data_IF_823115772743
#
_entry.id   IF_823115772743
#
_cell.length_a   1.000
_cell.length_b   1.000
_cell.length_c   1.000
_cell.angle_alpha   90.00
_cell.angle_beta   90.00
_cell.angle_gamma   90.00
#
_symmetry.space_group_name_H-M   'P 1'
#
loop_
_entity.id
_entity.type
_entity.pdbx_description
1 polymer ?
#
# COMPACT_ATOMS: atom_id res chain seq x y z
N UNK A 1 21.58 20.63 -6.21
CA UNK A 1 21.74 20.37 -5.09
C UNK A 1 21.51 21.09 -3.64
N UNK A 2 20.33 21.13 -3.42
CA UNK A 2 19.62 22.46 -2.17
C UNK A 2 19.84 22.26 -0.59
N UNK A 3 21.33 21.56 -0.02
CA UNK A 3 21.34 21.74 0.81
C UNK A 3 20.30 22.34 1.99
N UNK A 4 19.36 22.07 2.37
CA UNK A 4 18.02 22.53 3.14
C UNK A 4 18.37 23.95 3.94
N UNK A 5 18.37 24.99 3.68
CA UNK A 5 18.94 26.48 4.67
C UNK A 5 19.17 25.83 6.09
N UNK A 6 17.97 25.20 6.67
CA UNK A 6 18.11 24.68 7.91
C UNK A 6 18.97 23.56 8.88
N UNK A 7 19.47 22.90 7.60
CA UNK A 7 20.73 22.16 8.12
C UNK A 7 21.71 22.72 8.03
N UNK A 8 21.99 23.61 7.09
CA UNK A 8 23.15 24.56 7.85
C UNK A 8 22.84 25.71 8.72
N UNK A 9 21.95 26.05 9.09
CA UNK A 9 21.87 26.98 10.41
C UNK A 9 22.01 26.25 11.12
N UNK A 10 21.41 24.62 11.50
CA UNK A 10 22.07 23.90 12.86
C UNK A 10 23.09 24.00 12.68
N UNK A 11 23.98 23.13 11.88
CA UNK A 11 25.32 23.06 12.07
C UNK A 11 26.32 24.19 12.03
N UNK A 12 26.14 25.66 12.10
CA UNK A 12 26.36 26.76 12.63
C UNK A 12 26.47 26.96 13.98
N UNK A 13 24.82 26.86 14.41
CA UNK A 13 24.54 26.87 15.74
C UNK A 13 25.55 26.11 16.66
N UNK A 14 25.28 24.83 16.31
CA UNK A 14 26.39 23.77 16.70
C UNK A 14 27.90 23.86 16.98
N UNK A 15 28.20 24.57 16.10
CA UNK A 15 29.76 25.19 15.91
C UNK A 15 29.75 26.08 17.16
N UNK A 16 28.90 27.55 16.91
CA UNK A 16 29.07 28.54 17.80
C UNK A 16 29.03 27.95 19.50
N UNK A 17 27.89 26.74 19.66
CA UNK A 17 27.89 26.55 21.14
C UNK A 17 29.29 25.31 21.16
N UNK A 18 30.02 24.85 20.70
CA UNK A 18 30.87 23.98 20.97
C UNK A 18 32.30 25.34 20.91
N UNK A 19 32.08 26.47 19.95
CA UNK A 19 32.96 27.39 20.36
C UNK A 19 32.87 28.09 21.80
N UNK A 20 31.86 28.00 22.17
CA UNK A 20 31.64 28.75 23.57
C UNK A 20 31.74 27.84 24.81
N UNK A 21 31.62 26.69 24.14
CA UNK A 21 32.10 25.84 25.65
C UNK A 21 33.90 25.83 25.59
N UNK A 22 34.62 25.93 24.45
CA UNK A 22 35.93 25.98 24.40
C UNK A 22 36.25 27.40 24.96
N UNK A 23 36.25 28.49 25.10
CA UNK A 23 36.26 30.07 25.24
C UNK A 23 36.30 29.96 26.75
N UNK A 24 35.08 29.02 27.37
CA UNK A 24 34.69 29.00 28.67
C UNK A 24 36.02 28.26 29.43
N UNK A 25 36.30 27.00 28.72
CA UNK A 25 37.20 26.54 28.71
C UNK A 25 38.63 27.50 29.67
N UNK A 26 39.13 28.28 28.81
CA UNK A 26 40.27 28.78 28.32
C UNK A 26 40.54 30.30 29.39
N UNK A 27 38.83 30.34 29.51
CA UNK A 27 39.06 32.02 30.65
C UNK A 27 39.57 31.47 31.40
N UNK A 28 40.83 32.67 31.85
CA UNK A 28 41.23 32.28 33.44
C UNK A 28 40.87 32.87 34.31
N UNK A 29 40.29 31.51 35.07
CA UNK A 29 39.43 32.05 36.39
C UNK A 29 40.25 32.50 37.86
N UNK A 30 39.85 33.46 38.66
CA UNK A 30 40.83 33.74 39.45
C UNK A 30 40.28 32.55 40.62
N UNK A 31 41.37 32.24 40.98
CA UNK A 31 40.93 30.92 42.01
C UNK A 31 40.15 31.37 43.19
N UNK A 32 40.10 32.65 43.75
CA UNK A 32 38.74 32.54 44.53
C UNK A 32 37.74 33.03 44.36
N UNK A 33 37.16 32.37 43.07
CA UNK A 33 35.83 32.40 42.26
C UNK A 33 34.94 31.40 42.50
N UNK A 34 35.45 30.61 43.41
CA UNK A 34 34.82 29.15 43.54
C UNK A 34 33.71 28.65 42.31
N UNK A 35 32.64 29.84 43.13
CA UNK A 35 31.26 29.44 42.65
C UNK A 35 31.11 29.73 41.26
N UNK A 36 31.92 30.86 40.50
CA UNK A 36 31.73 31.25 39.31
C UNK A 36 32.61 30.20 37.96
N UNK A 37 33.89 29.56 38.80
CA UNK A 37 34.54 28.41 38.52
C UNK A 37 33.39 26.93 37.84
N UNK A 38 32.73 26.82 39.46
CA UNK A 38 31.77 25.47 39.21
C UNK A 38 30.52 25.50 38.33
N UNK A 39 29.95 27.50 38.18
CA UNK A 39 28.68 27.65 37.35
C UNK A 39 29.34 27.74 35.55
N UNK A 40 30.65 27.87 35.47
CA UNK A 40 31.14 27.98 34.35
C UNK A 40 31.19 26.42 33.86
N UNK A 41 31.80 25.51 34.20
CA UNK A 41 32.03 24.29 34.13
C UNK A 41 30.77 23.65 34.19
N UNK A 42 29.80 23.86 34.82
CA UNK A 42 28.32 23.40 34.69
C UNK A 42 27.44 23.41 33.45
N UNK A 43 27.87 24.99 32.86
CA UNK A 43 27.48 25.60 31.48
C UNK A 43 28.15 25.09 30.56
N UNK A 44 29.14 24.58 30.31
CA UNK A 44 29.93 23.75 29.46
C UNK A 44 29.56 22.11 29.29
N UNK A 45 29.03 21.53 30.28
CA UNK A 45 28.48 20.20 30.56
C UNK A 45 27.00 20.45 29.82
N UNK A 46 26.28 21.41 30.24
CA UNK A 46 25.07 21.34 29.66
C UNK A 46 25.01 21.51 28.37
N UNK A 47 25.66 22.36 27.66
CA UNK A 47 25.83 22.68 26.16
C UNK A 47 26.26 21.02 25.77
N UNK A 48 27.06 19.99 26.51
CA UNK A 48 27.97 19.29 25.31
C UNK A 48 26.52 18.08 25.26
N UNK A 49 25.94 18.07 26.24
CA UNK A 49 24.79 16.78 26.44
C UNK A 49 23.40 17.72 26.05
N UNK A 50 23.11 19.12 25.65
CA UNK A 50 22.10 19.42 24.90
C UNK A 50 22.54 18.92 23.14
N UNK A 51 23.57 19.16 23.14
CA UNK A 51 24.24 19.17 21.27
C UNK A 51 23.87 17.19 21.84
N UNK A 52 23.99 16.46 22.55
CA UNK A 52 23.99 15.21 22.08
C UNK A 52 22.67 14.74 22.26
N UNK A 53 21.87 15.31 22.93
CA UNK A 53 20.62 14.84 22.76
C UNK A 53 19.86 15.54 21.81
N UNK A 54 20.10 17.07 21.12
CA UNK A 54 19.66 17.25 19.67
C UNK A 54 20.35 16.74 18.66
N UNK A 55 21.91 15.70 18.87
CA UNK A 55 21.94 14.88 18.03
C UNK A 55 21.27 13.56 17.71
N UNK A 56 20.97 13.24 19.02
CA UNK A 56 19.85 11.86 18.77
C UNK A 56 18.68 12.12 18.95
N UNK A 57 18.05 13.40 18.48
CA UNK A 57 16.58 12.94 18.43
C UNK A 57 16.91 13.26 16.79
N UNK A 58 17.86 14.09 16.01
CA UNK A 58 17.99 14.20 15.04
C UNK A 58 18.32 13.07 13.98
N UNK A 59 19.19 12.28 15.21
CA UNK A 59 18.93 10.43 14.78
C UNK A 59 17.77 9.79 14.93
N UNK A 60 16.69 9.66 15.56
CA UNK A 60 15.66 9.04 15.55
C UNK A 60 15.19 9.74 14.52
N UNK A 61 14.95 11.35 14.19
CA UNK A 61 13.73 11.68 12.79
C UNK A 61 14.73 10.51 11.65
N UNK A 62 16.10 10.99 11.52
CA UNK A 62 16.55 10.31 10.54
C UNK A 62 16.65 9.13 9.74
N UNK A 63 16.99 8.54 10.76
CA UNK A 63 17.63 6.96 10.18
C UNK A 63 16.21 6.09 10.22
N UNK A 64 15.81 5.17 9.35
CA UNK A 64 14.81 4.75 8.81
C UNK A 64 14.93 3.22 8.91
N UNK A 65 15.85 2.73 9.15
CA UNK A 65 16.40 1.14 9.74
C UNK A 65 16.30 1.49 11.02
N UNK A 66 15.54 0.93 11.77
CA UNK A 66 14.91 0.76 13.04
C UNK A 66 16.46 -0.05 14.06
N UNK A 67 16.73 -0.98 13.52
CA UNK A 67 17.82 -1.41 14.01
C UNK A 67 18.96 -0.65 14.12
N UNK A 68 19.17 -0.11 13.24
CA UNK A 68 20.40 0.86 12.91
C UNK A 68 20.41 1.69 13.77
N UNK A 69 18.76 2.54 13.79
CA UNK A 69 18.57 3.81 14.83
C UNK A 69 18.69 3.10 16.51
N UNK A 70 18.25 2.18 16.90
CA UNK A 70 18.40 1.79 18.13
C UNK A 70 19.28 1.85 18.46
N UNK A 71 20.55 1.35 17.56
CA UNK A 71 21.82 1.11 17.94
C UNK A 71 23.02 2.56 17.88
N UNK A 72 22.25 3.50 17.04
CA UNK A 72 23.20 4.59 17.27
C UNK A 72 22.56 5.38 18.20
N UNK A 73 20.96 5.23 18.56
CA UNK A 73 20.81 6.07 19.75
C UNK A 73 21.18 5.17 21.23
N UNK A 74 21.52 4.11 21.06
CA UNK A 74 22.05 3.67 21.97
C UNK A 74 23.70 3.55 22.15
N UNK A 75 24.46 4.16 21.26
CA UNK A 75 25.69 4.58 21.45
C UNK A 75 25.74 6.64 21.65
N UNK A 76 24.72 7.12 21.54
CA UNK A 76 24.48 8.51 22.07
C UNK A 76 24.05 8.31 23.57
N UNK A 77 23.03 7.28 24.08
CA UNK A 77 23.36 7.16 25.33
C UNK A 77 24.77 6.60 26.28
N UNK A 78 25.30 6.09 25.71
CA UNK A 78 26.71 5.37 26.07
C UNK A 78 27.57 6.77 26.36
N UNK A 79 27.71 8.28 25.57
CA UNK A 79 28.11 8.82 25.12
C UNK A 79 27.78 10.17 26.58
N UNK A 80 26.48 9.81 26.53
CA UNK A 80 25.85 10.98 27.48
C UNK A 80 26.34 10.07 28.60
N UNK A 81 26.34 9.14 29.00
CA UNK A 81 26.78 8.58 30.35
C UNK A 81 28.06 8.90 30.84
N UNK A 82 29.32 8.62 29.76
CA UNK A 82 30.39 8.91 29.67
C UNK A 82 30.81 10.69 29.81
N UNK A 83 30.18 11.07 29.34
CA UNK A 83 30.25 12.69 29.83
C UNK A 83 29.71 12.90 31.37
N UNK A 84 28.47 12.01 31.96
CA UNK A 84 27.91 12.78 33.23
C UNK A 84 29.06 11.96 33.49
N UNK A 85 29.56 10.83 33.62
CA UNK A 85 30.26 9.66 34.55
C UNK A 85 31.93 10.87 34.86
N UNK A 86 32.41 11.73 33.81
CA UNK A 86 33.61 12.49 33.86
C UNK A 86 33.12 13.77 34.32
N UNK A 87 31.93 14.30 34.63
CA UNK A 87 31.47 15.55 35.00
C UNK A 87 30.92 15.27 36.11
N UNK A 88 31.16 13.86 36.84
CA UNK A 88 30.94 13.54 38.43
C UNK A 88 32.40 13.27 38.92
N UNK A 89 33.38 12.29 38.28
CA UNK A 89 34.56 12.44 38.40
C UNK A 89 35.70 13.68 39.03
N UNK A 90 35.27 15.06 38.51
CA UNK A 90 36.21 15.76 37.99
C UNK A 90 35.60 17.26 39.11
N UNK A 91 34.14 16.92 38.67
CA UNK A 91 33.56 18.17 39.49
C UNK A 91 32.92 18.12 40.71
N UNK A 92 31.84 16.92 40.83
CA UNK A 92 31.34 16.12 42.25
C UNK A 92 32.38 15.56 43.07
N UNK A 93 33.65 15.15 42.84
CA UNK A 93 34.41 14.07 43.82
C UNK A 93 35.36 15.05 43.92
N UNK A 94 35.69 15.61 45.35
CA UNK A 94 36.56 16.42 45.86
C UNK A 94 37.58 15.52 46.04
N UNK A 95 37.34 14.17 46.85
CA UNK A 95 38.20 13.43 47.76
C UNK A 95 38.57 12.67 46.75
N UNK A 96 39.95 12.83 46.27
CA UNK A 96 40.63 12.21 45.07
C UNK A 96 41.27 10.73 45.96
N UNK A 97 40.90 10.67 46.79
CA UNK A 97 41.55 9.19 47.47
C UNK A 97 40.37 8.01 47.65
N UNK A 98 38.65 8.69 47.47
CA UNK A 98 37.81 7.66 47.55
C UNK A 98 37.72 6.90 46.41
N UNK A 99 37.83 5.48 47.13
CA UNK A 99 37.04 4.18 46.36
C UNK A 99 36.15 4.44 45.43
N UNK A 100 35.15 5.24 45.40
CA UNK A 100 33.99 5.76 44.14
C UNK A 100 34.40 6.75 43.30
N UNK A 101 35.85 7.39 43.57
CA UNK A 101 36.40 8.13 42.34
C UNK A 101 36.98 7.24 41.43
N UNK A 102 37.58 5.90 41.81
CA UNK A 102 37.86 5.02 40.95
C UNK A 102 37.00 4.11 40.35
N UNK A 103 35.75 3.55 40.84
CA UNK A 103 34.68 2.96 39.98
C UNK A 103 34.37 3.85 38.68
N UNK A 104 33.90 5.29 39.40
CA UNK A 104 33.65 6.52 38.36
C UNK A 104 34.68 6.47 37.00
N UNK A 105 35.74 6.30 37.72
CA UNK A 105 36.96 6.19 36.51
C UNK A 105 36.77 4.80 35.51
N UNK A 106 36.62 3.73 36.34
CA UNK A 106 36.48 2.49 35.54
C UNK A 106 35.26 2.17 34.44
N UNK A 107 34.52 3.18 34.99
CA UNK A 107 33.43 3.03 34.08
C UNK A 107 33.28 3.88 32.52
N UNK A 108 34.19 4.92 32.96
CA UNK A 108 35.08 5.33 31.18
C UNK A 108 34.85 4.39 30.01
N UNK A 109 35.27 2.99 30.31
CA UNK A 109 35.75 2.31 29.93
C UNK A 109 34.23 1.37 29.47
N UNK A 110 33.18 1.56 29.99
CA UNK A 110 31.73 0.95 29.33
C UNK A 110 31.65 1.78 28.08
N UNK A 111 31.39 3.02 27.85
CA UNK A 111 31.29 3.43 26.62
C UNK A 111 32.85 3.18 25.45
N UNK A 112 33.87 3.04 26.13
CA UNK A 112 35.08 2.89 25.07
C UNK A 112 34.86 1.72 24.54
N UNK A 113 34.78 0.85 25.23
CA UNK A 113 34.40 -0.42 24.64
C UNK A 113 33.01 -0.96 23.86
N UNK A 114 31.82 -0.34 24.20
CA UNK A 114 30.97 -0.75 24.05
C UNK A 114 30.42 -0.26 22.56
N UNK A 115 30.81 1.30 22.18
CA UNK A 115 30.44 1.90 21.31
C UNK A 115 31.23 1.34 19.63
N UNK A 116 32.59 0.76 19.93
CA UNK A 116 33.08 0.02 19.22
C UNK A 116 32.59 -1.28 18.74
N UNK A 117 31.79 -1.71 19.47
CA UNK A 117 30.74 -3.21 19.41
C UNK A 117 29.72 -2.63 18.70
N UNK A 118 28.56 -1.56 19.18
CA UNK A 118 27.87 -1.07 18.66
C UNK A 118 28.07 -0.71 17.01
N UNK A 119 29.32 0.45 16.58
CA UNK A 119 29.48 0.14 15.18
C UNK A 119 29.93 -1.19 14.18
N UNK A 120 30.44 -2.20 14.80
CA UNK A 120 30.36 -3.71 14.16
C UNK A 120 29.39 -3.72 14.27
N UNK A 121 27.66 -3.81 15.06
CA UNK A 121 26.67 -4.06 14.26
C UNK A 121 25.90 -3.42 13.40
N UNK A 122 26.02 -1.84 13.61
CA UNK A 122 25.57 -0.90 12.72
C UNK A 122 25.86 -1.42 11.32
N UNK A 123 27.20 -1.81 10.93
CA UNK A 123 27.52 -1.96 9.68
C UNK A 123 26.81 -3.60 9.33
N UNK A 124 26.67 -4.09 9.64
CA UNK A 124 26.23 -4.96 9.32
C UNK A 124 24.38 -5.33 9.01
N UNK A 125 23.66 -4.51 9.87
CA UNK A 125 22.21 -3.70 9.21
C UNK A 125 22.28 -3.03 8.09
N UNK A 126 23.28 -2.32 8.17
CA UNK A 126 23.37 -0.78 6.99
C UNK A 126 23.11 -1.72 5.49
N UNK A 127 23.34 -2.59 4.95
CA UNK A 127 23.29 -2.97 3.47
C UNK A 127 21.86 -4.25 3.72
N UNK A 128 21.30 -4.15 4.70
CA UNK A 128 19.86 -5.20 5.41
C UNK A 128 19.12 -4.24 5.02
N UNK A 129 17.71 -5.55 4.64
CA UNK A 129 16.20 -4.92 4.86
C UNK A 129 15.87 -4.74 6.50
N UNK A 130 14.70 -4.04 6.33
CA UNK A 130 14.31 -3.92 7.95
C UNK A 130 14.02 -4.71 8.75
N UNK A 131 13.82 -6.19 8.02
CA UNK A 131 13.43 -6.84 8.53
C UNK A 131 14.02 -7.83 8.62
N UNK A 132 15.57 -7.73 8.41
CA UNK A 132 16.75 -8.93 8.58
C UNK A 132 16.87 -8.75 10.39
N UNK A 133 16.92 -9.98 10.41
CA UNK A 133 17.37 -10.78 12.26
C UNK A 133 19.06 -10.78 11.51
N UNK A 134 20.16 -10.39 12.55
CA UNK A 134 21.35 -11.23 12.76
C UNK A 134 21.31 -12.67 13.13
N UNK A 135 21.97 -13.51 12.94
CA UNK A 135 22.45 -15.08 13.43
C UNK A 135 22.55 -15.10 14.81
N UNK A 136 21.89 -15.42 15.46
CA UNK A 136 21.77 -15.88 17.27
C UNK A 136 23.91 -15.93 17.71
N UNK A 137 24.26 -16.51 16.81
CA UNK A 137 25.73 -16.69 17.45
C UNK A 137 26.60 -15.65 17.16
N UNK A 138 26.01 -13.99 16.27
CA UNK A 138 26.99 -12.77 16.99
C UNK A 138 26.82 -12.17 17.94
N UNK A 139 25.64 -12.76 18.69
CA UNK A 139 25.79 -12.09 20.21
C UNK A 139 26.99 -12.49 20.90
N UNK A 140 27.54 -13.45 20.41
CA UNK A 140 28.90 -13.97 21.18
C UNK A 140 29.78 -13.02 21.14
N UNK A 141 29.54 -12.41 20.58
CA UNK A 141 30.73 -10.88 19.68
C UNK A 141 30.55 -9.84 21.22
N UNK A 142 29.23 -10.04 22.02
CA UNK A 142 29.62 -9.44 23.11
C UNK A 142 30.51 -10.04 24.38
N UNK A 143 30.69 -10.94 24.31
CA UNK A 143 31.76 -11.74 25.09
C UNK A 143 33.15 -11.23 25.29
N UNK A 144 34.19 -11.28 24.36
CA UNK A 144 35.01 -10.28 24.38
C UNK A 144 34.83 -8.47 25.10
N UNK A 145 33.61 -8.29 24.58
CA UNK A 145 33.02 -6.78 25.23
C UNK A 145 33.20 -7.00 26.81
N UNK A 146 32.47 -7.85 27.25
CA UNK A 146 31.91 -8.56 28.85
C UNK A 146 33.67 -9.15 29.45
N UNK A 147 34.19 -9.90 28.58
CA UNK A 147 35.36 -10.22 29.24
C UNK A 147 36.02 -8.77 29.39
N UNK A 148 36.41 -8.17 28.51
CA UNK A 148 37.62 -6.53 28.67
C UNK A 148 36.32 -5.64 29.96
N UNK A 149 35.63 -5.36 30.04
CA UNK A 149 34.81 -4.69 30.91
C UNK A 149 34.74 -5.77 32.78
N UNK A 150 34.90 -6.38 32.32
CA UNK A 150 35.01 -7.49 33.86
C UNK A 150 36.25 -7.12 34.18
N UNK A 151 37.56 -7.66 33.38
CA UNK A 151 38.59 -7.29 33.84
C UNK A 151 39.21 -5.40 34.05
N UNK A 152 38.41 -5.02 33.59
CA UNK A 152 38.55 -3.50 34.16
C UNK A 152 38.10 -3.20 35.79
N UNK A 153 36.89 -3.79 35.84
CA UNK A 153 35.62 -3.28 36.85
C UNK A 153 36.52 -4.62 38.57
N UNK A 154 37.00 -5.74 38.22
CA UNK A 154 37.83 -6.52 38.83
C UNK A 154 39.51 -6.29 39.18
N UNK A 155 39.40 -4.81 38.46
CA UNK A 155 41.39 -4.52 38.42
C UNK A 155 42.01 -4.52 39.79
N UNK A 156 40.79 -4.07 41.32
CA UNK A 156 41.36 -3.81 42.14
C UNK A 156 41.77 -5.29 43.04
N UNK A 157 41.32 -6.55 42.01
CA UNK A 157 41.38 -7.89 42.75
C UNK A 157 43.16 -8.52 42.61
N UNK A 158 43.85 -7.61 40.93
CA UNK A 158 44.94 -7.98 39.98
C UNK A 158 46.02 -7.13 39.70
N UNK A 159 45.15 -6.22 39.72
CA UNK A 159 45.93 -4.48 39.76
C UNK A 159 46.65 -5.25 37.90
N UNK A 160 46.37 -5.90 36.42
CA UNK A 160 46.89 -6.04 35.76
C UNK A 160 46.41 -5.04 35.04
N UNK A 161 45.25 -4.17 34.77
CA UNK A 161 44.95 -3.04 33.87
C UNK A 161 45.36 -2.03 33.93
N UNK A 162 45.42 -1.64 35.85
CA UNK A 162 46.33 -0.36 36.44
C UNK A 162 47.04 -0.88 37.41
N UNK A 163 48.60 -0.70 37.48
CA UNK A 163 49.28 -1.02 38.68
C UNK A 163 49.54 0.18 39.36
N UNK A 164 49.17 -0.20 40.86
CA UNK A 164 49.18 0.52 41.89
C UNK A 164 50.36 0.40 42.73
N UNK A 165 51.31 1.38 42.54
CA UNK A 165 52.85 0.90 43.06
C UNK A 165 53.25 1.42 44.37
N UNK A 166 52.59 2.30 44.87
CA UNK A 166 52.64 3.43 46.15
C UNK A 166 50.61 3.12 46.89
N UNK A 167 49.80 1.98 46.72
CA UNK A 167 48.98 1.78 46.82
C UNK A 167 47.78 1.73 46.34
N UNK A 168 46.46 1.76 47.11
CA UNK A 168 45.42 1.89 45.86
C UNK A 168 44.72 3.39 45.80
N UNK A 169 45.03 4.03 47.20
CA UNK A 169 44.55 5.11 47.66
C UNK A 169 45.38 6.79 46.65
N UNK A 170 46.26 6.07 45.91
CA UNK A 170 46.87 7.06 44.98
C UNK A 170 46.43 6.52 43.37
N UNK A 171 45.33 6.20 43.22
CA UNK A 171 44.96 5.54 42.14
C UNK A 171 44.96 7.30 41.17
N UNK A 172 45.01 8.25 41.30
CA UNK A 172 44.55 9.05 40.67
C UNK A 172 45.81 9.90 39.94
N UNK A 173 47.12 9.95 40.67
CA UNK A 173 48.19 10.54 40.17
C UNK A 173 49.38 9.60 39.98
N UNK A 174 49.44 8.05 40.47
CA UNK A 174 50.89 7.35 40.56
C UNK A 174 50.16 6.44 40.12
N UNK A 175 49.77 6.00 38.74
CA UNK A 175 49.91 4.31 38.42
C UNK A 175 50.37 4.00 37.23
N UNK A 176 50.46 3.02 36.54
CA UNK A 176 51.37 2.60 35.47
C UNK A 176 50.11 1.78 34.75
N UNK A 177 49.98 1.60 33.35
CA UNK A 177 49.24 0.72 32.25
C UNK A 177 50.00 -0.57 31.91
N UNK A 178 49.22 -1.36 32.42
CA UNK A 178 49.81 -2.93 31.88
C UNK A 178 49.30 -3.44 31.08
N UNK A 179 49.56 -4.86 30.22
CA UNK A 179 49.41 -4.99 29.27
C UNK A 179 47.60 -5.09 28.97
N UNK A 180 46.69 -5.45 29.84
CA UNK A 180 45.48 -5.30 29.18
C UNK A 180 44.68 -4.26 28.96
N UNK A 181 45.62 -3.20 29.56
CA UNK A 181 45.22 -1.62 29.42
C UNK A 181 45.67 -1.77 27.50
N UNK A 182 46.23 -1.59 26.99
CA UNK A 182 46.91 -1.44 25.69
C UNK A 182 46.04 -2.72 24.65
N UNK A 183 45.41 -3.72 24.86
CA UNK A 183 44.60 -4.46 24.37
C UNK A 183 42.96 -3.75 24.58
N UNK A 184 42.57 -3.08 25.86
CA UNK A 184 41.49 -2.59 25.81
C UNK A 184 41.46 -1.27 25.02
N UNK A 185 42.83 -0.66 24.38
CA UNK A 185 43.04 0.80 23.71
C UNK A 185 43.03 -0.27 22.29
N UNK A 186 43.46 -1.02 21.90
CA UNK A 186 43.90 -1.89 20.85
C UNK A 186 42.21 -2.09 20.32
N UNK A 187 41.36 -2.47 21.06
CA UNK A 187 39.90 -2.63 20.62
C UNK A 187 39.16 -1.49 20.49
N UNK A 188 39.25 -0.29 20.74
CA UNK A 188 38.80 1.00 20.86
C UNK A 188 39.53 1.68 19.49
N UNK A 189 40.77 1.89 18.61
CA UNK A 189 41.07 2.21 17.66
C UNK A 189 41.13 1.37 16.48
N UNK A 190 41.12 0.03 16.67
CA UNK A 190 40.61 -1.07 15.91
C UNK A 190 39.37 -1.59 15.25
N UNK A 191 38.54 -0.91 16.69
CA UNK A 191 36.94 -0.87 16.24
C UNK A 191 36.24 0.50 15.53
N UNK A 192 37.37 1.23 15.71
CA UNK A 192 37.04 2.64 15.01
C UNK A 192 37.38 2.35 13.49
N UNK A 193 38.53 1.66 13.20
CA UNK A 193 39.23 1.43 11.76
C UNK A 193 38.12 1.20 11.00
N UNK A 194 38.26 -0.66 11.90
CA UNK A 194 37.21 -1.18 10.99
C UNK A 194 35.95 -0.90 10.42
N UNK A 195 35.09 0.07 11.94
CA UNK A 195 34.12 0.64 11.25
C UNK A 195 34.02 1.63 9.77
N UNK A 196 34.89 2.61 9.60
CA UNK A 196 35.02 2.81 8.47
C UNK A 196 35.83 2.26 7.16
N UNK A 197 36.60 1.03 7.56
CA UNK A 197 37.13 0.56 6.06
C UNK A 197 35.71 -0.37 5.82
N UNK A 198 34.79 -0.95 6.94
CA UNK A 198 34.00 -1.44 6.48
C UNK A 198 32.92 -1.01 5.81
N UNK A 199 32.54 0.48 6.17
CA UNK A 199 31.51 1.45 5.56
C UNK A 199 32.50 2.06 4.07
N UNK A 200 33.46 1.76 3.98
CA UNK A 200 34.11 1.94 2.61
C UNK A 200 34.14 0.99 1.41
N UNK A 201 34.11 -0.58 1.97
CA UNK A 201 33.75 -1.43 1.63
C UNK A 201 32.42 -2.15 1.06
N UNK A 202 31.55 -1.61 2.00
CA UNK A 202 29.89 -1.38 1.69
C UNK A 202 29.40 -0.45 1.18
N UNK A 203 30.09 0.53 0.63
CA UNK A 203 29.44 1.90 -0.12
C UNK A 203 28.92 1.58 -1.54
N UNK A 204 27.83 1.54 -1.49
CA UNK A 204 26.94 1.35 -3.04
C UNK A 204 26.73 2.44 -3.43
N UNK A 205 26.41 3.49 -2.95
CA UNK A 205 26.05 4.75 -3.54
C UNK A 205 26.60 5.34 -4.37
N UNK A 206 25.66 5.97 -5.81
CA UNK A 206 26.09 6.82 -6.88
C UNK A 206 26.82 8.45 -6.54
N UNK A 207 27.71 8.58 -6.12
CA UNK A 207 27.91 10.19 -5.78
C UNK A 207 29.41 10.32 -5.67
N UNK A 208 29.26 11.71 -5.19
CA UNK A 208 30.91 12.34 -5.16
C UNK A 208 32.16 11.61 -4.56
N UNK A 209 32.95 11.24 -4.96
CA UNK A 209 33.98 10.59 -4.75
C UNK A 209 34.80 11.48 -3.03
N UNK A 210 34.77 12.66 -3.43
CA UNK A 210 35.24 13.24 -2.04
C UNK A 210 34.37 13.43 -0.46
N UNK A 211 32.89 13.60 -1.02
CA UNK A 211 32.35 13.41 0.08
C UNK A 211 32.16 11.93 0.74
N UNK A 212 32.73 11.09 -0.07
CA UNK A 212 32.49 9.52 0.88
C UNK A 212 33.72 9.33 1.45
N UNK A 213 34.97 9.97 1.37
CA UNK A 213 36.09 10.37 1.72
C UNK A 213 36.29 10.98 3.28
N UNK A 214 35.26 11.69 3.54
CA UNK A 214 34.78 12.42 4.84
C UNK A 214 35.11 11.21 5.65
N UNK A 215 34.65 9.93 6.22
CA UNK A 215 34.86 9.25 7.63
C UNK A 215 36.08 9.10 7.70
N UNK A 216 36.85 8.81 6.30
CA UNK A 216 38.38 8.61 6.43
C UNK A 216 39.35 9.27 6.83
N UNK A 217 39.29 10.89 6.77
CA UNK A 217 39.91 11.66 7.20
C UNK A 217 39.87 11.90 8.33
N UNK A 218 38.53 12.07 9.31
CA UNK A 218 37.94 12.53 10.47
C UNK A 218 38.64 10.90 11.67
N UNK A 219 38.56 9.60 10.87
CA UNK A 219 39.33 8.57 11.91
C UNK A 219 41.07 9.14 11.63
N UNK A 220 41.29 9.37 10.47
CA UNK A 220 43.04 9.77 10.43
C UNK A 220 43.38 11.51 11.21
N UNK A 221 42.10 12.17 12.05
CA UNK A 221 42.32 13.06 12.20
C UNK A 221 42.18 12.91 13.90
N UNK A 222 41.22 12.19 14.39
CA UNK A 222 41.28 10.63 15.51
C UNK A 222 42.66 10.74 15.31
N UNK A 223 43.61 10.06 15.23
CA UNK A 223 44.38 8.77 15.26
C UNK A 223 45.54 10.47 15.08
N UNK A 224 45.80 11.49 14.72
CA UNK A 224 46.39 12.64 15.04
C UNK A 224 46.51 12.84 16.41
N UNK A 225 44.47 13.12 16.53
CA UNK A 225 44.69 13.75 17.90
C UNK A 225 45.19 12.74 19.17
N UNK A 226 45.28 11.63 18.88
CA UNK A 226 45.34 10.82 20.11
C UNK A 226 47.01 10.78 20.07
N UNK A 227 47.85 10.71 19.43
CA UNK A 227 49.13 11.25 19.40
C UNK A 227 49.58 12.47 19.93
N UNK A 228 49.38 13.57 19.48
CA UNK A 228 49.45 14.64 20.07
C UNK A 228 49.16 15.21 21.52
N UNK A 229 47.84 14.09 22.14
CA UNK A 229 47.62 14.34 23.03
C UNK A 229 48.51 12.97 24.26
N UNK A 230 48.58 11.94 23.37
CA UNK A 230 50.13 11.35 24.32
C UNK A 230 51.40 11.72 24.15
N UNK A 231 51.77 12.45 23.30
CA UNK A 231 52.78 13.99 23.36
C UNK A 231 52.81 14.90 24.11
N UNK A 232 51.88 14.97 24.77
CA UNK A 232 51.23 16.27 25.76
C UNK A 232 51.17 17.72 25.26
N UNK A 233 51.37 17.48 23.67
CA UNK A 233 51.12 18.58 23.11
C UNK A 233 50.09 19.79 23.07
N UNK A 234 48.99 18.84 22.87
CA UNK A 234 47.36 19.17 23.27
C UNK A 234 47.07 19.35 24.59
N UNK A 235 46.31 20.14 25.47
CA UNK A 235 46.22 19.96 26.70
C UNK A 235 44.36 20.69 26.45
N UNK A 236 43.26 19.09 25.89
CA UNK A 236 42.24 19.20 25.61
C UNK A 236 41.40 18.17 26.93
N UNK A 237 40.02 18.45 26.31
CA UNK A 237 39.23 17.14 27.74
C UNK A 237 39.20 15.61 26.67
N UNK A 238 39.83 14.32 26.81
CA UNK A 238 39.94 13.43 26.51
C UNK A 238 38.66 12.85 25.69
N UNK A 239 37.48 13.14 26.59
CA UNK A 239 36.36 12.80 26.89
C UNK A 239 35.22 13.59 25.76
N UNK A 240 35.24 14.56 25.93
CA UNK A 240 34.45 15.44 25.13
C UNK A 240 34.98 15.33 23.89
N UNK A 241 36.51 15.41 23.00
CA UNK A 241 36.80 15.53 22.23
C UNK A 241 36.41 13.78 21.72
N UNK A 242 36.63 12.76 21.99
CA UNK A 242 36.17 11.65 21.85
C UNK A 242 34.65 11.00 21.48
N UNK A 243 34.31 11.95 22.32
CA UNK A 243 32.51 11.82 21.98
C UNK A 243 32.21 12.64 20.38
N UNK A 244 32.91 14.03 20.58
CA UNK A 244 33.04 14.80 19.22
C UNK A 244 33.31 14.13 18.20
N UNK A 245 34.49 13.12 18.08
CA UNK A 245 34.87 12.67 17.23
C UNK A 245 34.07 11.49 16.48
N UNK A 246 33.26 10.72 17.66
CA UNK A 246 32.40 9.63 17.27
C UNK A 246 31.43 10.55 16.66
N UNK A 247 30.50 11.66 17.24
CA UNK A 247 30.02 12.21 16.92
C UNK A 247 29.75 12.37 15.47
N UNK A 248 30.93 13.45 15.07
CA UNK A 248 31.38 13.65 13.34
C UNK A 248 31.70 12.39 12.41
N UNK A 249 31.93 11.42 13.32
CA UNK A 249 32.51 10.32 12.16
C UNK A 249 31.14 9.77 11.77
N UNK A 250 30.34 9.45 13.10
CA UNK A 250 28.60 9.11 12.45
C UNK A 250 28.09 10.25 11.37
N UNK A 251 28.19 10.88 11.83
CA UNK A 251 27.15 12.45 11.01
C UNK A 251 27.67 12.70 9.86
N UNK A 252 29.07 12.07 9.14
CA UNK A 252 30.21 12.50 8.16
C UNK A 252 29.68 11.23 7.39
N UNK A 253 29.53 9.40 8.20
CA UNK A 253 28.75 8.31 6.89
C UNK A 253 27.65 8.87 6.99
N UNK A 254 26.70 9.42 7.79
CA UNK A 254 25.11 9.83 7.20
C UNK A 254 25.64 11.01 5.70
N UNK A 255 25.78 11.92 6.30
CA UNK A 255 26.42 12.84 5.12
C UNK A 255 26.64 12.49 3.62
N UNK A 256 27.45 11.31 3.92
CA UNK A 256 28.15 10.76 2.98
C UNK A 256 26.88 10.26 1.83
N UNK A 257 25.95 9.42 3.16
CA UNK A 257 24.93 8.72 2.19
C UNK A 257 25.25 6.82 2.27
N UNK A 258 26.37 6.88 3.23
CA UNK A 258 26.88 5.43 3.39
C UNK A 258 25.90 4.89 4.93
N UNK A 259 25.63 5.55 5.55
CA UNK A 259 24.23 5.25 6.37
C UNK A 259 23.66 5.95 5.72
N UNK A 260 21.76 5.34 5.50
CA UNK A 260 20.67 5.39 4.78
C UNK A 260 20.13 6.34 5.66
N UNK A 261 19.79 7.49 4.94
CA UNK A 261 19.18 8.61 5.97
C UNK A 261 17.77 8.71 4.83
N UNK A 262 16.87 9.48 5.76
CA UNK A 262 15.65 9.72 4.88
C UNK A 262 16.00 11.30 4.84
N UNK A 263 16.47 11.30 3.47
CA UNK A 263 16.57 12.81 2.83
C UNK A 263 16.06 12.78 1.74
N UNK A 264 15.46 13.83 1.33
CA UNK A 264 14.92 14.28 0.46
C UNK A 264 13.80 13.25 0.17
N UNK A 265 12.96 12.93 0.52
CA UNK A 265 11.36 11.84 0.32
C UNK A 265 11.02 12.78 -0.04
N UNK A 266 10.54 14.48 0.38
CA UNK A 266 9.59 15.29 -0.25
C UNK A 266 9.73 15.66 -1.51
N UNK A 267 11.28 15.22 -2.17
CA UNK A 267 11.49 15.93 -3.23
C UNK A 267 10.95 14.86 -4.38
N UNK A 268 11.46 13.41 -3.89
CA UNK A 268 10.75 12.05 -4.34
C UNK A 268 9.51 11.86 -4.44
N UNK A 269 8.88 12.40 -3.13
CA UNK A 269 7.62 11.81 -3.07
C UNK A 269 6.85 13.50 -4.41
N UNK A 270 7.35 14.52 -4.09
CA UNK A 270 6.85 15.38 -5.13
C UNK A 270 7.11 15.05 -6.94
N UNK A 271 8.22 14.30 -7.23
CA UNK A 271 8.09 14.00 -8.43
C UNK A 271 8.16 12.25 -8.88
N UNK A 272 6.87 12.05 -7.88
CA UNK A 272 6.25 10.75 -7.98
C UNK A 272 5.07 10.80 -8.94
N UNK A 273 5.28 9.97 -9.86
CA UNK A 273 4.04 9.66 -10.86
C UNK A 273 2.41 8.82 -9.80
N UNK A 274 2.74 8.63 -9.08
CA UNK A 274 1.66 7.74 -8.27
C UNK A 274 0.92 8.87 -7.84
N UNK A 275 -0.39 8.98 -7.90
CA UNK A 275 -1.37 9.84 -7.38
C UNK A 275 -1.68 9.62 -5.83
N UNK A 276 -0.81 9.99 -5.01
CA UNK A 276 -1.25 10.06 -3.53
C UNK A 276 -1.18 11.61 -2.76
N UNK A 277 -1.47 11.18 -1.60
CA UNK A 277 -2.19 12.44 -0.58
C UNK A 277 -2.13 12.40 0.64
N UNK A 278 -1.20 12.69 1.41
CA UNK A 278 -1.04 12.46 2.96
C UNK A 278 -1.87 13.60 3.79
N UNK A 279 -2.85 13.33 4.36
CA UNK A 279 -4.12 14.28 4.74
C UNK A 279 -3.59 13.94 6.29
N UNK A 280 -3.54 14.94 7.30
CA UNK A 280 -3.84 15.37 8.65
C UNK A 280 -5.39 14.66 9.28
N UNK A 281 -5.16 14.57 10.54
CA UNK A 281 -6.76 14.24 11.10
C UNK A 281 -8.04 14.60 11.07
N UNK A 282 -7.88 16.14 10.24
CA UNK A 282 -8.82 17.32 9.80
C UNK A 282 -8.72 17.22 8.69
N UNK A 283 -8.41 16.37 7.93
CA UNK A 283 -8.16 15.99 6.04
C UNK A 283 -7.22 17.17 5.36
N UNK A 284 -7.06 17.95 6.13
CA UNK A 284 -6.06 18.85 5.49
C UNK A 284 -4.55 18.24 4.86
N UNK A 285 -4.76 18.70 3.48
CA UNK A 285 -3.54 17.97 2.72
C UNK A 285 -2.05 18.44 2.96
N UNK A 286 -1.16 17.77 3.97
CA UNK A 286 0.20 18.23 3.76
C UNK A 286 1.14 18.04 2.98
N UNK A 287 1.34 16.71 2.30
CA UNK A 287 1.81 15.93 1.20
C UNK A 287 1.52 16.16 -0.22
N UNK A 288 1.16 16.11 -1.17
CA UNK A 288 0.69 16.03 -2.68
C UNK A 288 1.75 15.53 -3.40
N UNK A 289 1.78 14.39 -3.78
CA UNK A 289 2.86 13.71 -4.90
C UNK A 289 2.31 14.30 -6.37
N UNK A 290 3.39 14.69 -7.05
CA UNK A 290 3.34 15.73 -7.98
C UNK A 290 2.24 14.59 -9.19
N UNK A 291 1.71 13.36 -9.45
CA UNK A 291 1.29 12.73 -10.12
C UNK A 291 -0.42 13.26 -9.45
N UNK A 292 -0.81 13.81 -8.52
CA UNK A 292 -2.04 13.10 -7.91
C UNK A 292 -2.92 14.90 -8.40
N UNK A 293 -4.05 14.44 -8.70
CA UNK A 293 -5.01 15.31 -9.15
C UNK A 293 -6.32 15.97 -7.75
N UNK A 294 -5.81 17.45 -8.13
CA UNK A 294 -7.32 17.93 -6.92
C UNK A 294 -8.27 17.00 -6.66
N UNK A 295 -8.27 17.11 -5.30
CA UNK A 295 -9.97 16.31 -4.59
C UNK A 295 -10.56 17.31 -3.67
N UNK A 296 -11.85 17.30 -3.37
CA UNK A 296 -11.85 17.78 -2.40
C UNK A 296 -11.89 17.46 -1.16
N UNK A 297 -12.12 18.21 -0.12
CA UNK A 297 -12.10 17.63 1.31
C UNK A 297 -13.03 16.83 1.54
N UNK A 298 -14.41 17.28 1.21
CA UNK A 298 -15.11 16.52 1.51
C UNK A 298 -15.17 15.07 1.03
N UNK A 299 -14.73 14.65 -0.55
CA UNK A 299 -14.25 13.15 -0.54
C UNK A 299 -13.58 12.51 -0.09
N UNK A 300 -12.01 13.68 0.35
CA UNK A 300 -11.21 12.22 0.79
C UNK A 300 -11.92 12.11 2.43
N UNK A 301 -12.95 13.14 2.96
CA UNK A 301 -13.35 12.70 3.95
C UNK A 301 -14.56 11.35 3.89
N UNK A 302 -15.06 11.50 3.09
CA UNK A 302 -16.01 10.09 2.70
C UNK A 302 -15.01 8.64 2.90
N UNK A 303 -14.34 8.87 2.41
CA UNK A 303 -13.23 8.14 2.40
C UNK A 303 -12.91 7.53 3.81
N UNK A 304 -13.08 7.60 4.40
CA UNK A 304 -13.31 7.24 5.96
C UNK A 304 -14.21 5.78 6.13
N UNK A 305 -15.43 6.01 5.36
CA UNK A 305 -16.44 4.73 5.10
C UNK A 305 -16.26 3.72 3.98
N UNK A 306 -14.76 4.17 3.13
CA UNK A 306 -15.08 3.12 2.10
C UNK A 306 -14.38 3.88 0.48
N UNK A 307 -14.19 3.00 0.15
CA UNK A 307 -13.47 3.65 -1.60
C UNK A 307 -14.56 4.68 -2.01
N UNK A 308 -14.28 5.72 -2.81
CA UNK A 308 -15.61 7.17 -3.26
C UNK A 308 -15.06 6.91 -4.41
N UNK A 309 -15.57 6.79 -5.33
CA UNK A 309 -15.94 6.71 -7.01
C UNK A 309 -16.17 8.14 -7.12
N UNK A 310 -15.27 8.82 -7.78
CA UNK A 310 -15.87 9.66 -8.89
C UNK A 310 -15.73 9.80 -9.78
N UNK A 311 -15.36 10.19 -10.76
CA UNK A 311 -15.81 10.57 -12.54
C UNK A 311 -15.24 8.91 -13.46
N UNK A 312 -13.53 8.99 -13.28
CA UNK A 312 -13.07 8.10 -14.00
C UNK A 312 -11.64 7.76 -12.70
N UNK A 313 -11.67 8.32 -11.71
CA UNK A 313 -11.06 7.80 -10.30
C UNK A 313 -11.86 7.31 -9.02
N UNK A 314 -11.47 6.37 -8.55
CA UNK A 314 -11.20 5.72 -7.32
C UNK A 314 -10.33 6.12 -6.24
N UNK A 315 -11.12 6.74 -5.53
CA UNK A 315 -10.12 6.98 -4.07
C UNK A 315 -10.59 6.14 -2.77
N UNK A 316 -8.82 5.70 -2.74
CA UNK A 316 -9.30 5.09 -1.27
C UNK A 316 -8.03 5.07 -0.60
N UNK A 317 -8.12 5.13 0.69
CA UNK A 317 -7.62 5.81 2.11
C UNK A 317 -7.17 4.73 2.85
N UNK A 318 -6.27 4.64 3.82
CA UNK A 318 -5.82 4.09 4.86
C UNK A 318 -5.35 4.77 5.99
N UNK A 319 -5.44 4.80 7.41
CA UNK A 319 -4.77 5.34 8.80
C UNK A 319 -3.08 5.46 8.73
N UNK A 320 -2.80 6.04 8.92
CA UNK A 320 -1.00 6.27 9.64
C UNK A 320 -1.09 7.16 11.10
N UNK A 321 -0.22 7.30 11.62
CA UNK A 321 0.04 7.57 12.76
C UNK A 321 0.00 8.96 13.06
N UNK A 322 -0.30 9.89 12.33
CA UNK A 322 -0.40 11.03 12.03
C UNK A 322 -1.60 11.83 11.17
N UNK A 323 -2.49 10.45 10.77
CA UNK A 323 -3.36 10.94 9.70
C UNK A 323 -3.97 9.71 8.73
N UNK A 324 -4.30 9.90 7.34
CA UNK A 324 -4.10 9.46 6.76
C UNK A 324 -3.46 9.47 5.28
N UNK A 325 -3.13 8.10 4.57
CA UNK A 325 -2.65 8.33 3.10
C UNK A 325 -3.79 8.23 2.14
N UNK A 326 -3.76 9.43 1.35
CA UNK A 326 -5.06 8.78 0.52
C UNK A 326 -4.39 8.77 -1.01
N UNK A 327 -4.78 7.63 -1.80
CA UNK A 327 -4.63 6.91 -2.97
C UNK A 327 -5.68 7.44 -4.27
N UNK A 328 -5.03 7.67 -5.69
CA UNK A 328 -5.84 8.05 -6.59
C UNK A 328 -6.11 6.35 -7.02
N UNK A 329 -6.87 5.24 -7.47
CA UNK A 329 -6.72 4.56 -8.92
C UNK A 329 -7.33 5.37 -10.26
N UNK A 330 -6.79 4.91 -11.30
CA UNK A 330 -7.46 5.62 -12.52
C UNK A 330 -8.14 4.44 -13.10
N UNK A 331 -9.79 4.33 -13.03
CA UNK A 331 -10.95 3.46 -13.63
C UNK A 331 -11.43 4.09 -14.84
N UNK A 332 -10.67 4.78 -15.37
CA UNK A 332 -11.33 4.74 -16.97
C UNK A 332 -11.37 3.46 -17.71
N UNK A 333 -10.67 2.69 -17.61
CA UNK A 333 -10.78 1.48 -19.19
C UNK A 333 -11.91 0.65 -18.23
N UNK A 334 -12.42 0.55 -17.04
CA UNK A 334 -13.29 -0.10 -16.01
C UNK A 334 -14.84 0.85 -16.69
N UNK A 335 -14.72 1.98 -16.37
CA UNK A 335 -16.07 2.53 -16.71
C UNK A 335 -15.68 2.60 -17.95
N UNK A 336 -15.34 2.56 -19.09
CA UNK A 336 -15.50 2.36 -20.33
C UNK A 336 -15.83 1.16 -20.86
N UNK A 337 -14.90 0.00 -20.18
CA UNK A 337 -15.97 -1.37 -20.33
C UNK A 337 -17.15 -1.90 -19.88
N UNK A 338 -17.46 -1.06 -18.62
CA UNK A 338 -19.05 -0.66 -18.10
C UNK A 338 -20.32 -0.79 -19.01
N UNK A 339 -19.61 0.92 -20.03
CA UNK A 339 -20.72 1.81 -21.02
C UNK A 339 -20.72 0.54 -21.60
N UNK A 340 -19.54 -0.16 -22.33
CA UNK A 340 -19.79 -0.82 -24.00
C UNK A 340 -20.56 -2.05 -23.36
N UNK A 341 -20.78 -2.94 -22.22
CA UNK A 341 -21.43 -3.92 -21.61
C UNK A 341 -22.76 -3.46 -21.41
N UNK A 342 -22.87 -2.12 -21.29
CA UNK A 342 -24.61 -1.41 -20.91
C UNK A 342 -25.16 -1.44 -22.10
N UNK A 343 -24.48 -1.11 -23.49
CA UNK A 343 -24.69 -0.55 -24.77
C UNK A 343 -24.76 -2.48 -25.89
N UNK A 344 -24.04 -2.95 -25.12
CA UNK A 344 -24.26 -4.36 -25.61
C UNK A 344 -25.37 -5.43 -24.78
N UNK A 345 -25.98 -5.07 -24.15
CA UNK A 345 -26.65 -5.62 -23.31
C UNK A 345 -28.23 -4.86 -23.78
N UNK A 346 -28.14 -3.26 -23.92
CA UNK A 346 -29.49 -3.17 -24.95
C UNK A 346 -29.89 -3.48 -26.29
N UNK A 347 -28.29 -3.47 -26.85
CA UNK A 347 -28.51 -3.86 -28.09
C UNK A 347 -29.06 -5.35 -28.08
N UNK A 348 -28.71 -6.19 -27.15
CA UNK A 348 -29.29 -7.71 -27.21
C UNK A 348 -30.73 -7.75 -26.75
N UNK A 349 -31.01 -6.85 -26.03
CA UNK A 349 -32.46 -6.46 -25.61
C UNK A 349 -33.09 -6.27 -26.95
N UNK A 350 -32.83 -5.41 -27.40
CA UNK A 350 -33.36 -4.73 -28.80
C UNK A 350 -33.86 -5.84 -29.67
N UNK A 351 -32.81 -6.64 -30.00
CA UNK A 351 -32.25 -7.73 -31.03
C UNK A 351 -33.77 -9.03 -30.72
N UNK A 352 -33.80 -9.51 -29.32
CA UNK A 352 -34.48 -9.88 -28.65
C UNK A 352 -36.29 -9.97 -29.01
N UNK A 353 -36.73 -8.49 -28.27
CA UNK A 353 -37.88 -7.96 -28.58
C UNK A 353 -38.64 -8.04 -30.16
N UNK A 354 -37.37 -7.77 -30.91
CA UNK A 354 -37.61 -7.94 -32.66
C UNK A 354 -37.71 -9.39 -32.83
N UNK A 355 -36.79 -10.26 -32.68
CA UNK A 355 -37.14 -11.79 -32.56
C UNK A 355 -38.32 -12.29 -32.45
N UNK A 356 -39.20 -11.64 -30.66
CA UNK A 356 -40.26 -12.19 -30.30
C UNK A 356 -41.52 -11.86 -31.95
N UNK A 357 -41.24 -10.47 -31.55
CA UNK A 357 -41.62 -9.99 -33.12
C UNK A 357 -42.14 -10.62 -33.95
N UNK A 358 -41.24 -11.16 -34.94
CA UNK A 358 -40.82 -11.77 -36.18
C UNK A 358 -41.42 -13.33 -36.20
N UNK A 359 -41.34 -13.79 -35.01
CA UNK A 359 -41.95 -15.48 -34.25
C UNK A 359 -43.12 -15.57 -33.95
N UNK A 360 -44.07 -14.63 -33.57
CA UNK A 360 -45.22 -14.06 -33.56
C UNK A 360 -45.82 -13.78 -34.79
N UNK A 361 -45.14 -13.00 -35.49
CA UNK A 361 -45.60 -12.93 -37.27
C UNK A 361 -45.76 -13.85 -37.64
N UNK A 362 -44.69 -14.72 -37.78
CA UNK A 362 -44.50 -16.33 -38.35
C UNK A 362 -45.60 -17.10 -37.99
N UNK A 363 -45.90 -17.55 -37.10
CA UNK A 363 -47.21 -17.80 -36.38
C UNK A 363 -48.41 -17.59 -36.71
N UNK A 364 -48.42 -16.23 -36.91
CA UNK A 364 -49.93 -15.30 -37.81
C UNK A 364 -49.90 -16.28 -38.89
N UNK A 365 -48.48 -15.68 -39.59
CA UNK A 365 -48.88 -16.18 -41.24
C UNK A 365 -48.88 -17.82 -41.46
N UNK A 366 -48.01 -18.37 -40.70
CA UNK A 366 -48.35 -19.86 -40.72
C UNK A 366 -49.88 -20.43 -40.38
N UNK A 367 -50.67 -19.71 -39.54
CA UNK A 367 -52.42 -20.20 -38.95
C UNK A 367 -52.83 -19.36 -40.47
N UNK A 368 -52.67 -18.19 -41.02
CA UNK A 368 -53.56 -17.40 -42.08
C UNK A 368 -53.16 -18.89 -43.56
N UNK A 369 -52.14 -18.93 -43.74
CA UNK A 369 -51.82 -20.08 -44.60
C UNK A 369 -52.67 -20.95 -44.76
N UNK A 370 -52.85 -21.85 -43.56
CA UNK A 370 -53.34 -23.11 -42.72
C UNK A 370 -54.84 -22.74 -43.32
N UNK A 371 -55.45 -21.70 -42.85
CA UNK A 371 -56.97 -21.14 -43.82
C UNK A 371 -57.17 -21.12 -44.67
N UNK A 372 -56.14 -20.69 -45.47
CA UNK A 372 -56.39 -20.18 -46.53
C UNK A 372 -56.42 -21.70 -47.68
N UNK A 373 -55.50 -22.59 -47.06
CA UNK A 373 -55.14 -23.95 -47.74
C UNK A 373 -56.57 -24.60 -47.72
N UNK A 374 -57.44 -24.60 -46.49
CA UNK A 374 -58.24 -24.93 -46.31
C UNK A 374 -59.21 -24.69 -46.66
N UNK A 375 -59.68 -23.36 -47.26
CA UNK A 375 -60.68 -22.93 -48.12
C UNK A 375 -60.37 -23.42 -49.14
N UNK A 376 -59.21 -22.85 -49.69
CA UNK A 376 -59.13 -23.13 -51.67
C UNK A 376 -59.42 -24.72 -51.33
N UNK A 377 -59.10 -25.55 -50.88
CA UNK A 377 -59.75 -27.02 -50.76
C UNK A 377 -60.88 -27.32 -50.54
N UNK A 378 -61.94 -26.79 -49.80
CA UNK A 378 -63.34 -26.69 -49.79
C UNK A 378 -63.74 -26.27 -51.30
N UNK A 379 -63.40 -25.03 -51.39
CA UNK A 379 -63.75 -24.17 -53.07
C UNK A 379 -63.43 -25.65 -53.75
N UNK A 380 -62.27 -25.80 -54.44
CA UNK A 380 -61.96 -27.08 -54.98
C UNK A 380 -63.08 -28.22 -55.03
N UNK A 381 -63.48 -29.20 -53.98
CA UNK A 381 -64.18 -29.98 -53.98
C UNK A 381 -65.49 -29.79 -54.20
N UNK A 382 -65.70 -28.47 -53.46
CA UNK A 382 -67.65 -28.00 -54.09
C UNK A 382 -68.01 -27.21 -55.40
N UNK A 383 -66.57 -27.20 -55.87
CA UNK A 383 -66.63 -25.98 -57.30
C UNK A 383 -67.92 -26.77 -58.93
N UNK A 384 -68.30 -28.65 -58.36
CA UNK A 384 -68.46 -28.66 -59.60
C UNK A 384 -70.26 -28.73 -59.19
N UNK A 385 -70.68 -28.27 -57.20
CA UNK A 385 -71.95 -28.14 -57.26
C UNK A 385 -72.48 -26.54 -57.36
N UNK A 386 -71.04 -25.80 -57.31
CA UNK A 386 -71.27 -24.08 -57.06
C UNK A 386 -71.79 -23.86 -59.04
N UNK A 387 -71.26 -24.59 -59.41
CA UNK A 387 -71.04 -24.28 -60.97
C UNK A 387 -72.57 -24.47 -61.42
N UNK A 388 -72.64 -25.99 -60.95
CA UNK A 388 -74.70 -26.80 -61.20
C UNK A 388 -75.22 -25.47 -60.51
N UNK A 389 -75.24 -24.97 -59.67
CA UNK A 389 -75.66 -23.95 -58.97
C UNK A 389 -76.50 -22.90 -59.78
N UNK A 390 -75.15 -22.27 -59.81
CA UNK A 390 -75.26 -21.08 -61.33
C UNK A 390 -75.90 -21.76 -62.81
N UNK A 391 -75.81 -22.37 -63.28
CA UNK A 391 -76.03 -22.72 -64.23
C UNK A 391 -77.59 -23.57 -63.82
N UNK A 392 -78.35 -23.30 -62.77
CA UNK A 392 -79.59 -23.69 -62.54
C UNK A 392 -80.35 -22.31 -61.64
N UNK A 393 -79.58 -21.71 -61.89
CA UNK A 393 -79.93 -19.60 -61.26
C UNK A 393 -80.26 -19.65 -62.49
N UNK A 394 -79.51 -19.43 -63.56
CA UNK A 394 -79.78 -19.17 -65.08
C UNK A 394 -80.54 -19.25 -65.62
N UNK A 395 -81.12 -21.01 -65.46
CA UNK A 395 -82.52 -21.26 -66.22
C UNK A 395 -83.52 -21.16 -65.05
N UNK A 396 -83.61 -20.66 -64.10
CA UNK A 396 -84.90 -20.06 -63.08
C UNK A 396 -84.76 -18.75 -63.90
N UNK A 397 -83.83 -17.85 -63.98
CA UNK A 397 -84.34 -16.41 -64.81
C UNK A 397 -84.70 -16.48 -66.15
N UNK A 398 -84.64 -18.05 -67.04
CA UNK A 398 -84.92 -18.70 -68.37
C UNK A 398 -86.48 -18.72 -68.16
N UNK A 399 -86.95 -19.70 -67.58
CA UNK A 399 -88.52 -20.72 -67.31
C UNK A 399 -88.58 -20.32 -66.15
N UNK A 400 -89.62 -19.00 -66.29
CA UNK A 400 -90.62 -18.72 -64.84
C UNK A 400 -91.73 -19.74 -64.20
N UNK A 401 -92.18 -20.67 -65.41
CA UNK A 401 -92.99 -21.74 -65.06
C UNK A 401 -92.51 -22.79 -64.08
N UNK A 402 -90.89 -23.54 -64.35
CA UNK A 402 -90.44 -24.43 -63.77
C UNK A 402 -89.45 -23.55 -62.44
N UNK A 403 -89.52 -22.50 -62.16
CA UNK A 403 -88.64 -21.88 -61.32
C UNK A 403 -88.83 -22.58 -59.86
N UNK A 404 -90.23 -23.01 -59.45
CA UNK A 404 -90.12 -23.53 -58.00
C UNK A 404 -89.64 -24.96 -57.59
N UNK A 405 -89.50 -25.79 -58.83
CA UNK A 405 -88.78 -27.33 -59.13
C UNK A 405 -87.33 -26.87 -59.21
N UNK A 406 -87.20 -25.82 -59.96
CA UNK A 406 -85.37 -25.00 -60.04
C UNK A 406 -85.06 -24.80 -58.75
N UNK A 407 -86.17 -24.14 -58.26
CA UNK A 407 -84.93 -23.77 -56.58
C UNK A 407 -85.03 -24.21 -55.85
N UNK A 408 -86.04 -25.71 -55.76
CA UNK A 408 -86.09 -26.60 -55.08
C UNK A 408 -85.04 -27.36 -55.05
N UNK A 409 -84.26 -27.62 -56.44
CA UNK A 409 -82.85 -28.20 -56.56
C UNK A 409 -81.28 -27.09 -56.34
N UNK A 410 -81.85 -25.55 -56.34
CA UNK A 410 -80.61 -24.95 -56.35
C UNK A 410 -80.85 -25.34 -54.18
N UNK A 411 -81.64 -25.06 -53.70
CA UNK A 411 -82.01 -25.33 -51.84
C UNK A 411 -80.77 -27.05 -51.97
N UNK A 412 -81.37 -27.84 -52.27
CA UNK A 412 -80.58 -29.15 -52.22
C UNK A 412 -78.83 -28.73 -52.52
N UNK A 413 -78.81 -28.42 -53.71
CA UNK A 413 -77.03 -28.13 -53.83
C UNK A 413 -76.48 -27.10 -52.56
N UNK A 414 -77.34 -25.79 -52.49
CA UNK A 414 -76.97 -25.01 -51.70
C UNK A 414 -76.62 -25.93 -50.08
N UNK A 415 -77.61 -26.50 -49.87
CA UNK A 415 -77.16 -27.19 -48.22
C UNK A 415 -76.19 -28.58 -48.29
N UNK A 416 -76.24 -29.25 -49.66
CA UNK A 416 -74.97 -29.97 -50.26
C UNK A 416 -73.58 -29.44 -50.01
N UNK A 417 -73.37 -28.06 -50.18
CA UNK A 417 -72.05 -26.85 -50.68
C UNK A 417 -71.94 -26.65 -49.36
N UNK A 418 -72.68 -26.51 -48.37
CA UNK A 418 -72.72 -26.06 -46.90
C UNK A 418 -72.43 -26.68 -46.20
N UNK A 419 -73.04 -28.36 -46.24
CA UNK A 419 -72.70 -29.37 -45.23
C UNK A 419 -71.18 -30.24 -45.82
N UNK A 420 -70.96 -30.65 -46.91
CA UNK A 420 -69.44 -30.74 -47.22
C UNK A 420 -68.68 -30.08 -46.91
N UNK A 421 -68.16 -28.55 -46.87
CA UNK A 421 -67.84 -27.78 -46.61
C UNK A 421 -67.25 -27.81 -45.02
N UNK A 422 -68.74 -28.17 -44.24
CA UNK A 422 -68.53 -28.03 -42.38
C UNK A 422 -67.60 -29.68 -42.52
N UNK A 423 -67.79 -31.02 -43.16
CA UNK A 423 -67.57 -31.92 -42.95
C UNK A 423 -66.02 -32.13 -43.38
N UNK A 424 -65.75 -31.22 -44.59
CA UNK A 424 -64.49 -31.09 -44.33
C UNK A 424 -63.58 -30.20 -43.54
N UNK A 425 -64.33 -29.37 -42.91
CA UNK A 425 -63.52 -28.71 -41.69
C UNK A 425 -63.41 -29.76 -40.49
N UNK A 426 -64.77 -29.97 -40.18
CA UNK A 426 -64.28 -31.19 -39.29
C UNK A 426 -63.97 -32.43 -39.37
N UNK A 427 -63.34 -32.69 -40.34
CA UNK A 427 -62.30 -33.98 -40.57
C UNK A 427 -60.97 -33.63 -40.80
N UNK A 428 -60.38 -32.33 -40.66
CA UNK A 428 -59.29 -31.86 -41.34
C UNK A 428 -58.84 -31.45 -39.12
N UNK A 429 -59.63 -30.99 -38.40
CA UNK A 429 -59.91 -30.76 -36.95
C UNK A 429 -59.83 -31.80 -36.04
N UNK A 430 -60.23 -33.16 -36.61
CA UNK A 430 -60.25 -34.57 -36.21
C UNK A 430 -60.36 -35.20 -37.08
N UNK A 431 -59.08 -36.52 -36.42
CA UNK A 431 -59.25 -37.64 -37.42
C UNK A 431 -60.78 -38.82 -37.48
N UNK A 432 -61.68 -38.25 -37.03
CA UNK A 432 -62.88 -39.06 -36.83
C UNK A 432 -63.77 -37.84 -37.02
N UNK A 433 -65.18 -38.16 -37.84
CA UNK A 433 -66.17 -37.13 -37.53
C UNK A 433 -67.22 -37.76 -36.98
N UNK A 434 -68.00 -37.13 -36.16
CA UNK A 434 -68.68 -37.62 -35.22
C UNK A 434 -70.04 -38.37 -36.37
N UNK A 435 -71.04 -39.10 -35.78
CA UNK A 435 -72.00 -39.74 -36.20
C UNK A 435 -73.53 -38.86 -36.29
N UNK A 436 -73.29 -38.02 -35.30
CA UNK A 436 -74.60 -37.15 -35.26
C UNK A 436 -73.99 -36.06 -35.86
N UNK A 437 -73.20 -35.22 -36.69
CA UNK A 437 -73.13 -34.34 -37.74
C UNK A 437 -72.96 -35.02 -39.04
N UNK A 438 -72.88 -36.21 -39.24
CA UNK A 438 -73.05 -36.93 -40.51
C UNK A 438 -74.74 -37.02 -40.70
N UNK A 439 -75.33 -37.54 -39.51
CA UNK A 439 -76.93 -37.68 -39.51
C UNK A 439 -77.38 -36.10 -39.52
N UNK A 440 -77.13 -35.14 -39.46
CA UNK A 440 -77.74 -33.95 -39.47
C UNK A 440 -77.38 -33.42 -40.72
N UNK A 441 -76.44 -33.60 -41.35
CA UNK A 441 -76.17 -33.32 -43.04
C UNK A 441 -77.03 -34.04 -43.70
N UNK A 442 -77.64 -35.28 -43.28
CA UNK A 442 -78.16 -36.14 -44.23
C UNK A 442 -79.83 -36.00 -44.22
N UNK A 443 -80.11 -35.00 -42.40
CA UNK A 443 -81.73 -35.05 -42.53
C UNK A 443 -81.87 -33.69 -43.09
N UNK A 444 -80.78 -32.88 -42.54
CA UNK A 444 -80.84 -31.00 -43.48
C UNK A 444 -81.23 -31.40 -45.29
N UNK A 445 -80.33 -32.30 -45.65
CA UNK A 445 -80.45 -32.62 -47.23
C UNK A 445 -82.02 -33.17 -47.11
N UNK A 446 -82.48 -34.17 -46.92
CA UNK A 446 -83.76 -34.68 -46.78
C UNK A 446 -84.72 -33.69 -46.39
N UNK A 447 -84.85 -32.69 -45.82
CA UNK A 447 -85.87 -31.38 -46.25
C UNK A 447 -85.49 -30.75 -46.65
N UNK A 448 -84.72 -30.64 -47.19
CA UNK A 448 -84.77 -29.94 -48.48
C UNK A 448 -85.32 -30.51 -49.78
N UNK A 449 -84.84 -31.76 -49.87
CA UNK A 449 -85.70 -32.79 -50.82
C UNK A 449 -87.22 -32.36 -50.47
N UNK A 450 -87.55 -32.38 -49.02
CA UNK A 450 -89.34 -32.14 -49.40
C UNK A 450 -89.89 -30.81 -49.84
N UNK A 451 -88.85 -29.63 -49.54
CA UNK A 451 -89.48 -28.77 -50.59
C UNK A 451 -89.35 -28.98 -52.21
N UNK A 452 -88.81 -29.67 -52.82
CA UNK A 452 -89.23 -30.90 -54.32
C UNK A 452 -90.45 -31.28 -54.81
N UNK A 453 -90.75 -31.68 -53.08
CA UNK A 453 -91.81 -32.73 -53.10
C UNK A 453 -92.08 -34.09 -52.87
N UNK A 454 -90.68 -34.27 -52.81
CA UNK A 454 -90.11 -35.83 -52.57
C UNK A 454 -90.30 -36.13 -51.11
N UNK A 455 -91.21 -37.37 -50.40
CA UNK A 455 -91.39 -37.60 -49.43
C UNK A 455 -90.16 -38.29 -48.82
N UNK A 456 -89.96 -38.02 -47.59
CA UNK A 456 -88.41 -38.25 -46.67
C UNK A 456 -88.56 -38.54 -45.22
N UNK A 457 -87.97 -39.88 -45.11
CA UNK A 457 -88.47 -40.09 -44.09
C UNK A 457 -86.74 -40.93 -43.28
N UNK A 458 -86.14 -40.60 -42.55
CA UNK A 458 -84.96 -40.80 -41.52
C UNK A 458 -85.17 -41.33 -40.29
N UNK A 459 -84.74 -42.46 -40.32
CA UNK A 459 -84.56 -43.13 -38.71
C UNK A 459 -83.45 -43.35 -38.45
N UNK A 460 -82.40 -42.68 -37.71
CA UNK A 460 -81.34 -42.67 -37.37
C UNK A 460 -81.19 -43.40 -35.39
N UNK A 461 -80.24 -44.05 -35.13
CA UNK A 461 -79.99 -44.45 -33.30
C UNK A 461 -78.82 -44.16 -33.22
N UNK A 462 -77.52 -42.37 -33.72
CA UNK A 462 -76.56 -42.57 -34.29
C UNK A 462 -76.18 -41.83 -32.59
#
# INVERSE_FOLDING_TARGET
MIKNKTTINSVIWSAIAILIAYVIRVFPYDLDQTLLISAAMMVRYIIHICLLIAWSISIQRRITNRHVRHLLMAAGILMALWLTVRTVKYELIVDRTNPIGRYIWYSYYIPMVLIPLIGFFVVKYIDKPADYYHPKWMNFLAIPAGLLLALVFTNDLHQLVFRFHKGIELFDTQYKYGIPYYILMAWFILGGLYFVVMLLKKNRVPGSRKMQRLPLYIILGAIVFWVLYTLKIINCDLTVMDCLLIVCLVESAIQSGMIPSNTNHWELFNMTTVPLLIVDEDFQPHYVSGGALPVSEADIAKTQTGAVHLKNTLLRSTPISAGRVVWQDDITAQNALCQQLQDIREQMSEENTLLQAEVELTEHKAKIDEQNRLYDRIAREVAPQLIRAEELMKRVSAEPEKARELMAKICVLGCYIKRRGNLLLLGEDNKQIPAAELEHCIRESLDNLRLGGVFTLLDSHC
#
